data_IF_647318485536
#
_entry.id   IF_647318485536
#
_cell.length_a   1.000
_cell.length_b   1.000
_cell.length_c   1.000
_cell.angle_alpha   90.00
_cell.angle_beta   90.00
_cell.angle_gamma   90.00
#
_symmetry.space_group_name_H-M   'P 1'
#
loop_
_entity.id
_entity.type
_entity.pdbx_description
1 polymer ?
#
# COMPACT_ATOMS: atom_id res chain seq x y z
N UNK A 1 20.67 -14.35 13.42
CA UNK A 1 19.93 -14.21 12.56
C UNK A 1 19.41 -12.93 12.79
N UNK A 2 19.18 -12.26 11.75
CA UNK A 2 18.74 -10.96 12.04
C UNK A 2 17.33 -10.97 12.05
N UNK A 3 16.75 -10.06 12.61
CA UNK A 3 15.30 -10.12 12.75
C UNK A 3 14.63 -9.82 11.45
N UNK A 4 13.38 -10.60 11.29
CA UNK A 4 12.92 -10.17 9.78
C UNK A 4 12.53 -8.75 10.05
N UNK A 5 12.21 -7.69 8.64
CA UNK A 5 11.36 -6.62 8.83
C UNK A 5 10.91 -6.55 7.51
N UNK A 6 10.10 -5.54 7.54
CA UNK A 6 8.96 -5.14 6.02
C UNK A 6 9.38 -3.80 5.46
N UNK A 7 9.41 -3.44 4.36
CA UNK A 7 9.69 -2.30 3.87
C UNK A 7 7.94 -1.63 3.59
N UNK A 8 8.53 -0.38 3.81
CA UNK A 8 7.02 0.62 3.22
C UNK A 8 7.36 1.30 2.22
N UNK A 9 6.92 1.86 1.08
CA UNK A 9 7.22 2.44 -0.04
C UNK A 9 5.97 3.80 0.17
N UNK A 10 6.50 4.86 0.59
CA UNK A 10 6.15 6.14 0.85
C UNK A 10 5.59 7.11 -0.26
N UNK A 11 6.28 8.42 0.63
CA UNK A 11 6.33 9.73 -0.40
C UNK A 11 4.97 10.18 -1.20
N UNK A 12 4.08 9.25 -1.04
CA UNK A 12 3.10 9.46 -1.79
C UNK A 12 1.46 9.76 -1.41
N UNK A 13 1.55 10.77 -0.41
CA UNK A 13 2.56 11.40 0.11
C UNK A 13 2.67 11.36 1.49
N UNK A 14 3.95 11.60 2.20
CA UNK A 14 4.90 11.80 3.24
C UNK A 14 3.74 11.68 4.35
N UNK A 15 3.07 13.00 4.55
CA UNK A 15 2.65 12.66 5.82
C UNK A 15 1.51 11.53 6.02
N UNK A 16 1.10 11.05 4.66
CA UNK A 16 0.00 9.96 4.74
C UNK A 16 1.07 8.66 5.23
N UNK A 17 2.29 7.97 5.13
CA UNK A 17 3.38 7.66 5.19
C UNK A 17 3.69 7.65 6.71
N UNK A 18 3.97 8.86 7.35
CA UNK A 18 4.01 9.27 8.63
C UNK A 18 2.88 8.44 9.66
N UNK A 19 2.09 8.98 9.16
CA UNK A 19 0.54 8.25 9.89
C UNK A 19 0.48 7.23 9.80
N UNK A 20 0.76 6.15 8.78
CA UNK A 20 0.64 4.71 8.63
C UNK A 20 1.81 4.53 9.78
N UNK A 21 3.04 4.46 9.98
CA UNK A 21 4.10 4.28 10.80
C UNK A 21 3.76 4.37 12.15
N UNK A 22 3.01 5.78 12.52
CA UNK A 22 2.35 5.86 13.60
C UNK A 22 1.23 5.20 14.00
N UNK A 23 0.22 4.84 13.08
CA UNK A 23 -0.34 3.71 13.31
C UNK A 23 -0.12 2.33 13.48
N UNK A 24 0.93 2.11 13.06
CA UNK A 24 1.88 0.75 13.02
C UNK A 24 2.32 0.56 14.35
N UNK A 25 2.93 1.19 14.74
CA UNK A 25 3.96 1.68 15.89
C UNK A 25 2.31 1.64 17.26
N UNK A 26 1.52 1.90 17.41
CA UNK A 26 0.50 2.35 18.27
C UNK A 26 -0.23 0.83 18.42
N UNK A 27 -0.51 0.28 17.28
CA UNK A 27 -0.96 -1.34 17.08
C UNK A 27 -0.18 -2.09 17.68
N UNK A 28 0.86 -1.93 17.88
CA UNK A 28 1.86 -3.09 18.28
C UNK A 28 2.03 -3.26 19.54
N UNK A 29 1.59 -4.63 20.28
CA UNK A 29 1.62 -4.20 21.53
C UNK A 29 3.07 -4.74 21.64
N UNK A 30 3.53 -3.71 22.73
CA UNK A 30 5.19 -3.65 23.08
C UNK A 30 4.98 -2.66 24.55
N UNK A 31 6.13 -3.60 24.97
CA UNK A 31 6.66 -3.10 26.17
C UNK A 31 8.16 -2.72 26.86
N UNK A 32 8.71 -2.89 25.71
CA UNK A 32 9.85 -2.41 25.25
C UNK A 32 10.00 -1.72 24.38
N UNK A 33 11.08 -1.27 23.74
CA UNK A 33 12.03 -1.03 22.43
C UNK A 33 12.02 -1.88 21.56
N UNK A 34 12.48 -3.43 21.80
CA UNK A 34 12.60 -4.73 21.55
C UNK A 34 11.16 -5.62 20.90
N UNK A 35 10.44 -4.73 21.54
CA UNK A 35 9.41 -5.33 20.76
C UNK A 35 8.37 -5.08 19.94
N UNK A 36 8.88 -3.90 19.51
CA UNK A 36 8.66 -2.79 17.71
C UNK A 36 9.09 -3.98 16.67
N UNK A 37 8.27 -4.01 15.59
CA UNK A 37 8.63 -4.55 14.42
C UNK A 37 9.16 -4.01 13.62
N UNK A 38 10.78 -4.85 12.87
CA UNK A 38 11.61 -3.74 12.65
C UNK A 38 11.12 -3.20 11.16
N UNK A 39 11.73 -2.00 10.64
CA UNK A 39 10.86 -1.91 9.06
C UNK A 39 11.90 -0.80 8.79
N UNK A 40 12.25 -0.70 7.31
CA UNK A 40 12.28 0.60 6.38
C UNK A 40 11.46 1.40 5.91
N UNK A 41 11.49 2.65 5.69
CA UNK A 41 11.02 3.25 4.85
C UNK A 41 11.42 3.98 3.95
N UNK A 42 11.02 4.01 2.95
CA UNK A 42 11.44 4.09 1.38
C UNK A 42 10.58 5.58 1.47
N UNK A 43 10.75 6.58 1.49
CA UNK A 43 9.86 7.82 1.62
C UNK A 43 10.44 8.72 0.34
N UNK A 44 9.83 7.89 -0.72
CA UNK A 44 10.04 8.97 -2.16
C UNK A 44 9.74 9.39 -2.52
N UNK A 45 9.76 11.45 -2.60
CA UNK A 45 8.35 11.95 -2.90
C UNK A 45 8.79 12.56 -3.82
N UNK A 46 9.77 12.00 -4.85
CA UNK A 46 10.08 12.12 -6.35
C UNK A 46 8.93 11.47 -7.18
N UNK A 47 8.29 10.57 -6.54
CA UNK A 47 7.28 9.67 -7.50
C UNK A 47 6.25 10.35 -8.55
N UNK A 48 6.32 10.51 -9.36
CA UNK A 48 5.48 11.04 -10.31
C UNK A 48 3.91 11.45 -9.96
N UNK A 49 2.72 12.21 -9.74
CA UNK A 49 1.50 11.67 -9.67
C UNK A 49 0.91 11.05 -10.48
N UNK A 50 0.15 9.91 -9.49
CA UNK A 50 -0.57 8.75 -9.87
C UNK A 50 -1.89 8.88 -10.48
N UNK A 51 -2.60 9.90 -10.06
CA UNK A 51 -3.71 10.43 -10.25
C UNK A 51 -3.67 10.70 -11.63
N UNK A 52 -2.91 11.98 -12.06
CA UNK A 52 -2.38 12.53 -13.36
C UNK A 52 -1.89 11.36 -14.39
N UNK A 53 -1.03 10.53 -14.30
CA UNK A 53 -1.11 9.64 -15.11
C UNK A 53 -2.12 8.92 -15.23
N UNK A 54 -2.98 8.48 -14.38
CA UNK A 54 -4.35 7.40 -14.77
C UNK A 54 -5.32 8.11 -15.48
N UNK A 55 -5.29 9.27 -15.31
CA UNK A 55 -5.89 10.03 -16.12
C UNK A 55 -6.21 10.88 -17.46
N UNK A 56 -4.54 10.16 -17.94
CA UNK A 56 -3.74 10.82 -19.28
C UNK A 56 -3.46 12.67 -19.17
N UNK A 57 -3.60 13.15 -18.03
CA UNK A 57 -3.39 14.69 -17.50
C UNK A 57 -1.75 14.69 -17.85
N UNK A 58 -1.07 13.49 -17.43
CA UNK A 58 0.41 14.13 -17.47
C UNK A 58 1.10 12.20 -17.71
N UNK A 59 2.30 12.11 -18.95
CA UNK A 59 2.78 11.49 -19.39
C UNK A 59 3.78 10.85 -18.30
N UNK A 60 4.40 11.63 -17.07
CA UNK A 60 5.04 10.74 -16.35
C UNK A 60 4.74 9.63 -15.76
N UNK A 61 5.44 8.73 -15.98
CA UNK A 61 5.12 7.22 -15.11
C UNK A 61 5.83 7.27 -13.99
N UNK A 62 4.52 6.79 -13.03
CA UNK A 62 5.04 6.41 -11.42
C UNK A 62 5.61 5.09 -11.23
N UNK A 63 5.32 4.18 -12.24
CA UNK A 63 5.75 2.68 -12.39
C UNK A 63 7.38 2.43 -11.99
N UNK A 64 8.06 3.40 -13.05
CA UNK A 64 9.49 3.14 -12.91
C UNK A 64 10.26 3.49 -11.19
N UNK A 65 10.28 4.37 -11.00
CA UNK A 65 10.45 4.83 -9.56
C UNK A 65 10.26 4.15 -8.76
N UNK A 66 8.72 3.50 -8.42
CA UNK A 66 8.34 2.30 -7.57
C UNK A 66 8.74 0.89 -7.64
N UNK A 67 9.04 0.53 -9.12
CA UNK A 67 9.91 -0.38 -9.17
C UNK A 67 11.19 -0.54 -8.88
N UNK A 68 11.92 0.39 -9.24
CA UNK A 68 13.27 0.24 -8.42
C UNK A 68 13.32 0.55 -6.52
N UNK A 69 12.06 0.82 -6.01
CA UNK A 69 12.02 1.14 -4.60
C UNK A 69 11.51 -0.67 -4.12
N UNK A 70 10.84 -1.26 -4.75
CA UNK A 70 10.68 -2.44 -4.80
C UNK A 70 12.01 -3.74 -5.08
N UNK A 71 12.29 -3.55 -6.36
CA UNK A 71 14.28 -3.51 -6.29
C UNK A 71 14.75 -3.80 -4.85
N UNK A 72 15.22 -2.43 -4.62
CA UNK A 72 15.97 -2.51 -3.60
C UNK A 72 15.32 -2.46 -2.11
N UNK A 73 14.20 -2.87 -1.56
CA UNK A 73 13.15 -3.26 -0.67
C UNK A 73 13.63 -5.02 -0.60
N UNK A 74 13.47 -5.90 -2.12
CA UNK A 74 14.08 -6.97 -2.54
C UNK A 74 15.04 -7.07 -2.28
N UNK A 75 16.40 -6.63 -2.53
CA UNK A 75 17.88 -7.22 -2.94
C UNK A 75 18.39 -6.76 -1.09
N UNK A 76 17.59 -5.84 -0.39
CA UNK A 76 17.68 -5.75 1.09
C UNK A 76 16.93 -6.74 2.12
N UNK A 77 15.94 -7.74 1.29
CA UNK A 77 15.37 -8.81 2.00
C UNK A 77 14.29 -8.74 3.20
N UNK A 78 13.81 -7.60 2.69
CA UNK A 78 12.55 -7.91 3.07
C UNK A 78 11.45 -8.85 3.12
N UNK A 79 10.74 -8.78 4.44
CA UNK A 79 9.83 -10.10 4.41
C UNK A 79 8.44 -9.80 3.56
N UNK A 80 8.13 -8.50 3.55
CA UNK A 80 7.16 -8.29 2.89
C UNK A 80 7.17 -7.03 2.68
N UNK A 81 6.34 -6.40 1.33
CA UNK A 81 6.80 -4.58 0.95
C UNK A 81 5.10 -4.16 1.28
N UNK A 82 4.84 -2.73 1.76
CA UNK A 82 3.65 -2.37 1.63
C UNK A 82 3.57 -0.94 1.10
N UNK A 83 2.26 -0.79 0.29
CA UNK A 83 2.48 0.82 -0.21
C UNK A 83 1.09 1.67 0.26
N UNK A 84 1.77 2.71 0.84
CA UNK A 84 1.16 3.77 1.34
C UNK A 84 0.38 4.75 0.61
N UNK A 85 -0.33 4.20 -0.36
CA UNK A 85 -0.52 4.72 -1.45
C UNK A 85 -2.03 4.19 -1.95
N UNK A 86 -3.14 4.43 -1.88
CA UNK A 86 -4.30 3.63 -2.45
C UNK A 86 -4.10 3.73 -3.78
N UNK A 87 -3.96 4.75 -4.78
CA UNK A 87 -3.46 4.96 -6.23
C UNK A 87 -2.68 4.38 -6.63
N UNK A 88 -1.37 4.14 -6.16
CA UNK A 88 -0.68 3.13 -6.54
C UNK A 88 -0.72 1.43 -6.75
N UNK A 89 -1.82 1.29 -5.84
CA UNK A 89 -2.10 -0.27 -6.13
C UNK A 89 -3.04 -0.12 -7.62
N UNK A 90 -2.74 0.28 -8.29
CA UNK A 90 -2.97 0.57 -10.02
C UNK A 90 -2.07 -0.54 -10.68
N UNK A 91 -0.79 -0.57 -10.31
CA UNK A 91 -0.20 -1.01 -10.56
C UNK A 91 0.36 -2.75 -10.14
N UNK A 92 -0.55 -3.07 -9.11
CA UNK A 92 0.17 -4.02 -8.26
C UNK A 92 0.37 -5.30 -8.64
N UNK A 93 -0.19 -5.29 -9.43
CA UNK A 93 -0.03 -7.22 -10.57
C UNK A 93 1.56 -6.83 -11.30
N UNK A 94 1.76 -5.66 -11.64
CA UNK A 94 3.52 -5.56 -12.19
C UNK A 94 4.02 -5.39 -11.24
N UNK A 95 3.85 -4.76 -10.09
CA UNK A 95 4.47 -4.50 -9.05
C UNK A 95 4.74 -5.92 -8.43
N UNK A 96 4.03 -6.39 -8.35
CA UNK A 96 4.39 -8.27 -7.66
C UNK A 96 4.65 -8.82 -8.66
N UNK A 97 4.76 -8.86 -9.84
CA UNK A 97 5.42 -9.41 -11.22
C UNK A 97 7.01 -8.93 -10.54
N UNK A 98 7.75 -8.29 -9.97
CA UNK A 98 8.84 -7.61 -10.12
C UNK A 98 9.50 -8.66 -8.85
N UNK A 99 8.87 -8.93 -8.05
CA UNK A 99 9.36 -9.49 -6.86
C UNK A 99 8.83 -11.13 -6.61
N UNK A 100 9.38 -11.92 -5.63
CA UNK A 100 9.32 -13.13 -4.78
C UNK A 100 8.44 -12.53 -3.24
N UNK A 101 9.16 -11.20 -3.13
CA UNK A 101 8.52 -10.83 -1.74
C UNK A 101 7.15 -10.55 -2.18
N UNK A 102 6.50 -10.92 -1.07
CA UNK A 102 4.78 -10.70 -0.59
C UNK A 102 4.51 -9.00 -0.69
N UNK A 103 3.93 -8.36 -1.61
CA UNK A 103 3.27 -6.52 -1.78
C UNK A 103 1.72 -6.99 -1.12
N UNK A 104 2.10 -6.15 0.36
CA UNK A 104 0.50 -6.47 0.85
C UNK A 104 -0.72 -5.95 0.18
N UNK A 105 -1.77 -6.21 -0.51
CA UNK A 105 -2.66 -5.42 -1.59
C UNK A 105 -3.72 -4.61 -0.39
N UNK A 106 -3.25 -3.58 0.40
CA UNK A 106 -4.08 -2.59 1.17
C UNK A 106 -5.77 -2.15 0.83
N UNK A 107 -5.56 -2.03 -0.84
CA UNK A 107 -7.06 -2.04 -0.46
C UNK A 107 -8.15 -3.54 -0.45
N UNK A 108 -7.58 -4.56 -0.76
CA UNK A 108 -7.72 -5.97 -0.82
C UNK A 108 -8.15 -5.95 0.90
N UNK A 109 -7.11 -6.25 2.10
CA UNK A 109 -7.11 -6.05 2.72
C UNK A 109 -8.34 -5.30 3.70
N UNK A 110 -8.46 -4.11 3.19
CA UNK A 110 -9.04 -3.13 3.40
C UNK A 110 -10.99 -3.76 3.67
N UNK A 111 -10.87 -4.14 2.57
CA UNK A 111 -12.45 -4.83 1.90
C UNK A 111 -12.63 -6.03 2.84
N UNK A 112 -11.44 -7.02 3.08
CA UNK A 112 -11.53 -8.13 3.42
C UNK A 112 -12.32 -7.62 4.97
N UNK A 113 -11.60 -6.57 5.88
CA UNK A 113 -12.03 -6.57 7.12
C UNK A 113 -13.12 -5.70 7.34
N UNK A 114 -13.40 -5.27 6.27
CA UNK A 114 -14.93 -4.55 6.14
C UNK A 114 -16.09 -5.45 6.32
N UNK A 115 -15.85 -6.56 4.93
CA UNK A 115 -16.83 -7.57 5.30
C UNK A 115 -16.77 -8.42 5.92
N UNK A 116 -15.79 -8.82 7.30
CA UNK A 116 -16.04 -9.17 8.20
C UNK A 116 -17.38 -8.91 9.03
N UNK A 117 -16.89 -7.16 9.40
CA UNK A 117 -16.99 -6.31 10.29
C UNK A 117 -18.63 -6.33 9.89
N UNK A 118 -19.03 -5.88 9.11
CA UNK A 118 -20.36 -5.44 8.24
C UNK A 118 -20.69 -6.16 7.26
N UNK A 119 -21.43 -7.73 7.54
CA UNK A 119 -21.55 -8.44 6.38
C UNK A 119 -22.60 -8.08 5.58
N UNK A 120 -22.82 -8.51 4.35
CA UNK A 120 -23.74 -7.98 3.19
C UNK A 120 -25.40 -8.29 3.36
N UNK A 121 -25.67 -9.15 4.14
CA UNK A 121 -27.02 -9.12 4.60
C UNK A 121 -27.36 -7.58 5.39
N UNK A 122 -26.92 -7.34 6.07
CA UNK A 122 -26.81 -6.10 6.79
C UNK A 122 -26.53 -5.09 6.75
N UNK A 123 -25.24 -4.65 5.29
CA UNK A 123 -24.70 -4.08 5.02
C UNK A 123 -24.80 -4.40 3.69
N UNK A 124 -25.57 -3.84 2.82
CA UNK A 124 -25.69 -4.90 1.39
C UNK A 124 -24.87 -3.61 0.49
N UNK A 125 -24.90 -2.17 1.18
CA UNK A 125 -24.16 -1.20 0.48
C UNK A 125 -22.83 -0.57 1.20
N UNK A 126 -21.85 -0.17 -0.06
CA UNK A 126 -20.46 0.31 0.88
C UNK A 126 -20.21 1.74 -0.20
N UNK A 127 -20.31 2.43 0.77
CA UNK A 127 -19.82 4.33 -0.17
C UNK A 127 -17.95 4.15 0.20
N UNK A 128 -17.65 4.50 -1.12
CA UNK A 128 -16.42 4.84 -1.36
C UNK A 128 -16.09 6.46 -0.94
N UNK A 129 -14.74 6.93 -0.45
CA UNK A 129 -14.14 8.39 0.08
C UNK A 129 -12.93 7.98 -0.76
N UNK A 130 -12.06 8.86 -1.67
CA UNK A 130 -10.94 8.48 -2.22
C UNK A 130 -10.67 9.69 -3.11
N UNK A 131 -9.22 9.67 -4.05
CA UNK A 131 -9.06 10.31 -4.70
C UNK A 131 -9.97 10.37 -6.28
N UNK A 132 -9.82 11.20 -7.22
CA UNK A 132 -10.27 10.16 -8.63
C UNK A 132 -9.44 9.19 -8.84
N UNK A 133 -8.17 9.26 -8.95
CA UNK A 133 -7.68 8.43 -9.43
C UNK A 133 -7.76 6.69 -9.13
N UNK A 134 -7.91 6.78 -7.37
CA UNK A 134 -8.38 5.64 -6.81
C UNK A 134 -9.68 5.12 -6.96
N UNK A 135 -10.78 5.98 -7.47
CA UNK A 135 -11.69 5.67 -8.19
C UNK A 135 -11.97 5.24 -9.63
N UNK A 136 -11.04 6.11 -10.54
CA UNK A 136 -10.85 5.17 -11.89
C UNK A 136 -10.06 4.43 -11.95
N UNK A 137 -8.84 3.93 -11.14
CA UNK A 137 -8.14 2.21 -11.36
C UNK A 137 -8.78 1.46 -10.80
N UNK A 138 -10.15 1.55 -10.35
CA UNK A 138 -11.49 0.63 -10.06
C UNK A 138 -10.67 -0.14 -8.61
N UNK A 139 -9.45 -0.06 -8.28
CA UNK A 139 -8.94 -1.16 -7.36
C UNK A 139 -9.95 -1.28 -6.18
N UNK A 140 -10.70 -0.56 -5.62
CA UNK A 140 -11.92 -1.17 -4.65
C UNK A 140 -12.65 -1.54 -4.82
N UNK A 141 -13.04 -1.40 -6.60
CA UNK A 141 -14.38 -2.21 -6.92
C UNK A 141 -14.17 -3.51 -7.02
N UNK A 142 -13.25 -3.34 -7.67
CA UNK A 142 -12.53 -5.39 -8.04
C UNK A 142 -12.37 -5.48 -6.69
N UNK A 143 -11.67 -5.19 -5.33
CA UNK A 143 -11.50 -5.92 -4.36
C UNK A 143 -13.07 -6.19 -3.63
N UNK A 144 -14.35 -5.31 -4.35
CA UNK A 144 -15.18 -5.93 -3.25
C UNK A 144 -16.20 -6.47 -4.15
N UNK A 145 -15.95 -6.97 -5.16
CA UNK A 145 -16.18 -7.53 -6.29
C UNK A 145 -15.89 -9.22 -6.07
N UNK A 146 -14.79 -9.34 -5.34
CA UNK A 146 -13.92 -10.41 -4.97
C UNK A 146 -14.07 -11.15 -3.72
N UNK A 147 -14.77 -10.57 -2.72
CA UNK A 147 -15.19 -10.56 -1.58
C UNK A 147 -16.61 -10.77 -1.76
#
# INVERSE_FOLDING_TARGET
MKRPFFAVLGGMGTLATESYIRLVNRATHAHCDQDYLDYIVFNDSSVPDRTAYILGESDENPFPVLADDIEKATAMGASFIVLTCNTAHYFYDDFQALTTVPILHMPRGAVARMAQRYPKDRFPRVGFLGTVGSRKSGVYKRAVEEA
#
